data_IF_644744732861
#
_entry.id   IF_644744732861
#
_cell.length_a   1.000
_cell.length_b   1.000
_cell.length_c   1.000
_cell.angle_alpha   90.00
_cell.angle_beta   90.00
_cell.angle_gamma   90.00
#
_symmetry.space_group_name_H-M   'P 1'
#
loop_
_entity.id
_entity.type
_entity.pdbx_description
1 polymer ?
#
# COMPACT_ATOMS: atom_id res chain seq x y z
N UNK A 1 4.30 30.36 19.65
CA UNK A 1 5.55 30.31 19.91
C UNK A 1 6.04 30.40 18.66
N UNK A 2 7.29 31.37 18.51
CA UNK A 2 7.84 31.19 17.00
C UNK A 2 8.43 29.79 16.48
N UNK A 3 8.30 29.34 16.27
CA UNK A 3 9.32 28.01 15.74
C UNK A 3 10.49 28.55 15.00
N UNK A 4 12.01 28.01 15.00
CA UNK A 4 12.96 28.33 14.88
C UNK A 4 13.15 27.74 13.06
N UNK A 5 13.62 28.87 12.00
CA UNK A 5 14.20 28.15 10.74
C UNK A 5 15.16 27.20 10.75
N UNK A 6 15.35 26.44 10.20
CA UNK A 6 16.02 25.57 9.82
C UNK A 6 16.94 26.29 8.23
N UNK A 7 17.81 25.92 7.86
CA UNK A 7 18.57 27.33 7.12
C UNK A 7 18.45 26.73 5.76
N UNK A 8 18.24 25.43 5.18
CA UNK A 8 18.13 24.64 4.00
C UNK A 8 17.48 24.08 3.99
N UNK A 9 16.42 24.31 3.55
CA UNK A 9 15.19 23.49 2.49
C UNK A 9 14.53 24.95 1.95
N UNK A 10 15.07 24.90 0.48
CA UNK A 10 13.87 25.52 -0.41
C UNK A 10 13.09 24.57 -0.53
N UNK A 11 11.37 25.20 -0.47
CA UNK A 11 10.63 23.90 -0.63
C UNK A 11 10.29 23.61 -2.12
N UNK A 12 10.99 24.29 -2.97
CA UNK A 12 11.08 24.07 -4.34
C UNK A 12 11.94 22.85 -4.63
N UNK A 13 13.04 22.94 -4.06
CA UNK A 13 14.01 21.77 -3.85
C UNK A 13 13.76 20.18 -4.08
N UNK A 14 12.48 20.33 -3.02
CA UNK A 14 12.06 18.83 -2.93
C UNK A 14 10.74 18.44 -4.04
N UNK A 15 10.54 19.31 -5.03
CA UNK A 15 9.83 18.51 -5.63
C UNK A 15 10.62 17.72 -7.21
N UNK A 16 11.32 18.54 -7.49
CA UNK A 16 12.34 18.22 -8.56
C UNK A 16 12.81 16.62 -8.54
N UNK A 17 12.73 16.13 -6.88
CA UNK A 17 12.85 14.90 -6.26
C UNK A 17 11.94 13.95 -6.72
N UNK A 18 10.81 14.45 -7.32
CA UNK A 18 10.20 13.59 -6.83
C UNK A 18 9.11 13.46 -8.40
N UNK A 19 8.72 12.61 -8.88
CA UNK A 19 7.45 12.95 -10.00
C UNK A 19 6.69 13.10 -9.77
N UNK A 20 5.28 13.62 -10.98
CA UNK A 20 4.66 14.40 -10.43
C UNK A 20 3.35 12.85 -10.40
N UNK A 21 2.47 13.25 -9.25
CA UNK A 21 1.59 12.60 -8.68
C UNK A 21 0.52 11.79 -9.47
N UNK A 22 0.32 12.53 -10.68
CA UNK A 22 -0.47 12.47 -11.91
C UNK A 22 0.09 11.90 -13.45
N UNK A 23 1.39 11.57 -12.78
CA UNK A 23 2.41 11.39 -14.12
C UNK A 23 2.92 9.74 -13.94
N UNK A 24 2.57 8.71 -14.99
CA UNK A 24 2.76 7.39 -15.03
C UNK A 24 4.59 7.37 -15.71
N UNK A 25 5.43 7.25 -14.84
CA UNK A 25 6.74 7.22 -15.02
C UNK A 25 7.56 5.65 -14.81
N UNK A 26 7.21 4.90 -15.98
CA UNK A 26 7.33 3.60 -15.84
C UNK A 26 9.24 3.49 -15.67
N UNK A 27 10.22 4.06 -15.93
CA UNK A 27 11.55 3.74 -15.46
C UNK A 27 11.60 4.33 -14.18
N UNK A 28 10.80 4.58 -13.64
CA UNK A 28 11.41 4.74 -11.70
C UNK A 28 10.65 3.95 -10.63
N UNK A 29 9.85 3.16 -11.65
CA UNK A 29 8.63 2.03 -10.83
C UNK A 29 9.71 1.09 -11.08
N UNK A 30 9.19 -0.38 -10.26
CA UNK A 30 9.58 -1.71 -9.98
C UNK A 30 9.35 -2.49 -11.05
N UNK A 31 9.93 -3.06 -11.55
CA UNK A 31 9.93 -4.30 -12.37
C UNK A 31 8.50 -4.92 -11.73
N UNK A 32 7.50 -5.53 -12.22
CA UNK A 32 6.57 -6.22 -12.01
C UNK A 32 7.22 -7.88 -11.31
N UNK A 33 7.24 -8.25 -10.48
CA UNK A 33 8.08 -9.54 -9.74
C UNK A 33 6.78 -10.61 -9.87
N UNK A 34 7.82 -11.95 -9.50
CA UNK A 34 6.81 -13.02 -9.35
C UNK A 34 4.96 -12.90 -8.96
N UNK A 35 5.12 -12.28 -7.99
CA UNK A 35 3.54 -12.17 -7.59
C UNK A 35 2.66 -11.44 -8.55
N UNK A 36 3.01 -10.49 -10.13
CA UNK A 36 2.25 -9.89 -10.81
C UNK A 36 2.52 -10.76 -12.04
N UNK A 37 2.88 -12.00 -12.54
CA UNK A 37 3.71 -12.70 -13.32
C UNK A 37 2.29 -13.12 -13.92
N UNK A 38 1.88 -13.04 -15.39
CA UNK A 38 0.51 -13.49 -15.77
C UNK A 38 -0.39 -12.64 -15.69
N UNK A 39 -0.46 -11.81 -14.54
CA UNK A 39 -1.63 -11.18 -14.42
C UNK A 39 -1.89 -9.44 -15.26
N UNK A 40 -3.09 -9.13 -15.13
CA UNK A 40 -3.16 -7.51 -15.72
C UNK A 40 -2.70 -6.26 -14.96
N UNK A 41 -1.04 -6.27 -14.68
CA UNK A 41 -0.71 -5.38 -14.45
C UNK A 41 -0.91 -4.37 -14.60
N UNK A 42 -1.34 -3.00 -13.80
CA UNK A 42 -1.51 -1.55 -14.09
C UNK A 42 -0.91 -0.66 -15.09
N UNK A 43 -0.78 0.21 -15.93
CA UNK A 43 -0.65 1.07 -16.11
C UNK A 43 -0.76 2.43 -16.56
N UNK A 44 -0.20 3.29 -16.93
CA UNK A 44 -0.88 4.67 -17.40
C UNK A 44 -1.77 4.91 -16.19
N UNK A 45 -2.88 5.57 -16.47
CA UNK A 45 -3.99 6.45 -15.84
C UNK A 45 -4.54 5.27 -14.62
N UNK A 46 -4.68 4.28 -14.59
CA UNK A 46 -5.32 3.25 -14.18
C UNK A 46 -4.09 2.91 -12.78
N UNK A 47 -3.28 3.24 -12.89
CA UNK A 47 -1.94 2.95 -12.33
C UNK A 47 -1.45 4.40 -11.39
N UNK A 48 -2.20 5.24 -12.18
CA UNK A 48 -2.30 7.13 -11.22
C UNK A 48 -2.91 7.14 -10.43
N UNK A 49 -4.46 6.66 -10.80
CA UNK A 49 -5.99 6.50 -10.28
C UNK A 49 -5.79 5.87 -8.86
N UNK A 50 -5.26 4.61 -9.12
CA UNK A 50 -5.10 3.22 -7.67
C UNK A 50 -3.75 4.04 -7.08
N UNK A 51 -2.95 4.66 -7.26
CA UNK A 51 -1.77 5.09 -6.55
C UNK A 51 -2.09 6.31 -5.73
N UNK A 52 -2.54 7.07 -6.81
CA UNK A 52 -3.26 8.46 -5.75
C UNK A 52 -4.41 8.01 -4.62
N UNK A 53 -4.96 7.02 -4.97
CA UNK A 53 -6.12 6.59 -3.55
C UNK A 53 -5.05 5.60 -2.40
N UNK A 54 -4.07 5.05 -3.23
CA UNK A 54 -3.55 4.44 -2.43
C UNK A 54 -2.55 5.45 -0.93
N UNK A 55 -2.08 6.78 -1.69
CA UNK A 55 -1.67 7.82 -1.07
C UNK A 55 -2.57 8.39 0.10
N UNK A 56 -3.80 8.96 -0.26
CA UNK A 56 -4.92 8.74 0.59
C UNK A 56 -5.38 8.14 1.67
N UNK A 57 -5.17 6.91 1.38
CA UNK A 57 -5.53 6.03 2.19
C UNK A 57 -4.48 5.68 3.34
N UNK A 58 -2.98 5.63 3.14
CA UNK A 58 -1.86 5.65 3.53
C UNK A 58 -1.86 6.98 4.44
N UNK A 59 -1.79 7.79 4.14
CA UNK A 59 -1.98 9.31 4.79
C UNK A 59 -2.89 9.13 5.94
N UNK A 60 -4.30 8.67 5.78
CA UNK A 60 -5.35 8.61 6.93
C UNK A 60 -5.14 7.28 7.61
N UNK A 61 -4.58 6.38 7.65
CA UNK A 61 -3.84 5.25 7.97
C UNK A 61 -2.52 5.48 8.93
N UNK A 62 -1.84 6.40 8.86
CA UNK A 62 -0.48 6.18 9.37
C UNK A 62 0.47 5.41 9.11
N UNK A 63 0.30 5.40 7.20
CA UNK A 63 1.53 3.99 6.72
C UNK A 63 2.50 4.70 5.75
N UNK A 64 3.79 5.33 6.98
CA UNK A 64 5.04 5.92 6.30
C UNK A 64 6.11 5.22 6.90
N UNK A 65 7.10 5.45 5.70
CA UNK A 65 8.19 4.91 6.25
C UNK A 65 8.89 5.85 6.91
N UNK A 66 9.36 5.14 7.70
CA UNK A 66 9.93 6.12 8.90
C UNK A 66 11.62 6.16 8.87
N UNK A 67 12.13 5.80 7.71
CA UNK A 67 13.90 5.75 7.49
C UNK A 67 13.44 6.97 6.44
N UNK A 68 12.67 7.32 5.98
CA UNK A 68 12.23 8.26 4.89
C UNK A 68 11.73 9.51 5.20
N UNK A 69 10.31 9.26 6.17
CA UNK A 69 9.64 10.39 6.93
C UNK A 69 8.81 10.97 6.54
N UNK A 70 8.55 10.01 5.18
CA UNK A 70 7.01 10.47 4.51
C UNK A 70 6.16 9.23 4.28
N UNK A 71 4.88 9.77 3.83
CA UNK A 71 3.95 8.54 3.33
C UNK A 71 4.54 7.21 2.10
N UNK A 72 4.57 6.22 2.62
CA UNK A 72 4.91 5.00 2.21
C UNK A 72 4.78 4.79 0.57
N UNK A 73 3.82 5.59 0.06
CA UNK A 73 3.25 5.47 -1.25
C UNK A 73 4.37 6.48 -1.86
N UNK A 74 4.81 7.65 -1.82
CA UNK A 74 5.46 8.77 -1.92
C UNK A 74 6.67 8.05 -2.06
N UNK A 75 7.03 6.57 -1.93
CA UNK A 75 8.30 6.15 -2.64
C UNK A 75 8.37 5.41 -3.94
N UNK A 76 7.03 5.40 -4.51
CA UNK A 76 6.99 5.42 -6.27
C UNK A 76 7.18 6.35 -7.15
N UNK A 77 7.23 7.79 -6.42
CA UNK A 77 7.35 8.93 -6.95
C UNK A 77 9.26 9.38 -6.64
N UNK A 78 10.21 9.01 -6.07
CA UNK A 78 11.11 8.77 -5.66
C UNK A 78 12.30 8.94 -6.34
N UNK A 79 12.48 9.84 -7.65
CA UNK A 79 13.89 9.29 -8.25
C UNK A 79 15.12 8.99 -7.97
N UNK A 80 15.15 8.84 -6.56
CA UNK A 80 16.66 8.56 -5.74
C UNK A 80 16.13 6.99 -5.87
N UNK A 81 15.51 6.55 -5.78
CA UNK A 81 14.95 5.38 -5.44
C UNK A 81 14.17 4.03 -6.86
N UNK A 82 14.93 5.02 -7.61
CA UNK A 82 14.42 3.56 -9.38
C UNK A 82 13.94 2.44 -8.87
N UNK A 83 13.09 1.67 -9.07
CA UNK A 83 12.75 0.64 -9.12
C UNK A 83 11.98 -0.30 -7.43
N UNK A 84 11.68 0.85 -6.39
CA UNK A 84 11.09 0.65 -5.10
C UNK A 84 10.00 1.29 -5.28
N UNK A 85 8.83 0.67 -4.08
CA UNK A 85 7.90 0.89 -4.53
C UNK A 85 6.76 -0.09 -4.64
N UNK A 86 5.63 0.16 -5.14
CA UNK A 86 4.20 -0.39 -5.43
C UNK A 86 4.25 -1.28 -7.07
N UNK A 87 4.25 -1.74 -7.81
CA UNK A 87 3.06 -2.44 -8.62
C UNK A 87 1.99 -3.03 -8.05
N UNK A 88 0.94 -2.51 -9.26
CA UNK A 88 -0.31 -2.98 -8.89
C UNK A 88 -0.71 -4.49 -10.11
N UNK A 89 -1.79 -5.29 -10.04
CA UNK A 89 -1.98 -5.46 -11.24
C UNK A 89 -3.34 -6.00 -10.61
N UNK A 90 -4.40 -6.92 -11.68
CA UNK A 90 -5.96 -7.15 -10.92
C UNK A 90 -5.49 -8.49 -11.33
N UNK A 91 -6.20 -9.68 -10.76
CA UNK A 91 -6.11 -10.93 -10.16
C UNK A 91 -6.71 -11.74 -11.55
N UNK A 92 -5.74 -12.46 -11.72
CA UNK A 92 -6.87 -13.32 -12.54
C UNK A 92 -8.45 -14.37 -12.73
N UNK A 93 -9.00 -14.35 -13.04
CA UNK A 93 -10.64 -15.19 -12.77
C UNK A 93 -10.86 -14.84 -11.41
N UNK A 94 -10.19 -14.28 -10.40
CA UNK A 94 -10.79 -14.02 -8.90
C UNK A 94 -11.19 -12.64 -9.17
N UNK A 95 -12.93 -12.45 -9.08
CA UNK A 95 -13.15 -11.32 -9.08
C UNK A 95 -13.02 -10.09 -8.50
N UNK A 96 -12.70 -8.65 -9.35
CA UNK A 96 -12.58 -7.51 -8.13
C UNK A 96 -11.06 -7.71 -7.09
N UNK A 97 -10.20 -8.64 -7.12
CA UNK A 97 -8.84 -8.61 -6.26
C UNK A 97 -8.02 -8.13 -6.57
N UNK A 98 -7.21 -6.67 -6.43
CA UNK A 98 -6.20 -6.02 -6.52
C UNK A 98 -5.17 -6.81 -6.15
N UNK A 99 -3.66 -7.31 -6.86
CA UNK A 99 -2.67 -7.47 -5.66
C UNK A 99 -1.61 -6.32 -6.29
N UNK A 100 -1.07 -6.02 -5.08
CA UNK A 100 -0.14 -5.01 -5.09
C UNK A 100 1.22 -5.51 -4.38
N UNK A 101 2.22 -5.60 -5.21
CA UNK A 101 3.90 -6.00 -4.83
C UNK A 101 4.53 -4.67 -4.68
N UNK A 102 5.58 -4.77 -3.46
CA UNK A 102 6.35 -4.15 -3.00
C UNK A 102 7.61 -4.16 -3.28
N UNK A 103 8.22 -3.72 -4.05
CA UNK A 103 9.43 -3.68 -3.54
C UNK A 103 10.49 -2.45 -2.97
N UNK A 104 11.38 -2.92 -1.61
CA UNK A 104 12.05 -2.00 -1.20
C UNK A 104 13.32 -1.77 -1.70
N UNK A 105 13.40 -0.25 -1.10
CA UNK A 105 14.67 0.37 -1.61
C UNK A 105 16.02 -0.77 -1.40
N UNK A 106 16.25 -2.03 -0.33
CA UNK A 106 17.34 -2.48 -0.05
C UNK A 106 17.13 -3.86 -0.15
N UNK A 107 17.29 -4.97 -0.45
CA UNK A 107 17.39 -6.30 0.27
C UNK A 107 16.93 -6.73 1.88
N UNK A 108 17.57 -5.73 2.60
CA UNK A 108 17.64 -5.89 3.86
C UNK A 108 16.61 -4.94 4.96
N UNK A 109 15.57 -4.48 3.99
CA UNK A 109 14.87 -3.24 4.63
C UNK A 109 14.28 -3.64 6.04
N UNK A 110 14.13 -3.25 7.11
CA UNK A 110 13.89 -4.26 8.27
C UNK A 110 12.79 -3.67 8.60
N UNK A 111 12.05 -2.54 7.76
CA UNK A 111 10.50 -2.15 7.67
C UNK A 111 9.66 -3.22 6.90
N UNK A 112 10.04 -4.21 5.90
CA UNK A 112 9.50 -4.72 5.03
C UNK A 112 8.08 -4.84 5.15
N UNK A 113 8.37 -6.07 6.73
CA UNK A 113 6.86 -6.64 7.07
C UNK A 113 6.29 -5.46 7.51
N UNK A 114 6.73 -4.60 8.60
CA UNK A 114 5.46 -3.81 9.20
C UNK A 114 4.85 -2.78 8.17
N UNK A 115 5.55 -2.15 6.97
CA UNK A 115 4.97 -1.51 6.35
C UNK A 115 4.01 -2.43 4.97
N UNK A 116 4.44 -3.39 4.67
CA UNK A 116 3.38 -4.35 3.96
C UNK A 116 2.56 -4.84 4.91
N UNK A 117 2.14 -5.05 5.86
CA UNK A 117 1.13 -5.20 7.02
C UNK A 117 0.11 -4.33 7.12
N UNK A 118 1.06 -2.93 7.42
CA UNK A 118 0.51 -1.86 7.27
C UNK A 118 -0.77 -1.57 6.09
N UNK A 119 0.35 -1.45 4.81
CA UNK A 119 -0.50 -1.16 3.80
C UNK A 119 -1.65 -2.30 3.29
N UNK A 120 -1.45 -3.43 3.66
CA UNK A 120 -2.66 -4.45 3.99
C UNK A 120 -3.70 -4.57 4.82
N UNK A 121 -3.72 -3.75 5.88
CA UNK A 121 -4.68 -3.12 6.81
C UNK A 121 -5.47 -2.38 6.68
N UNK A 122 -4.67 -1.26 5.96
CA UNK A 122 -5.16 -0.21 5.25
C UNK A 122 -5.99 0.12 4.01
N UNK A 123 -5.96 -0.77 3.28
CA UNK A 123 -6.66 -0.69 2.28
C UNK A 123 -7.59 -1.30 2.09
N UNK A 124 -7.40 -2.69 3.09
CA UNK A 124 -8.96 -3.77 3.46
C UNK A 124 -9.77 -3.14 4.27
N UNK A 125 -9.10 -2.16 5.24
CA UNK A 125 -9.78 -1.48 6.21
C UNK A 125 -10.64 -0.16 5.56
N UNK A 126 -10.04 -0.10 4.70
CA UNK A 126 -10.79 1.12 3.97
C UNK A 126 -11.59 0.85 2.62
N UNK A 127 -11.75 -0.81 2.57
CA UNK A 127 -12.29 -1.06 1.10
C UNK A 127 -13.80 -0.52 0.72
N UNK A 128 -14.23 0.47 0.96
CA UNK A 128 -15.14 1.09 0.45
C UNK A 128 -15.18 2.48 -0.47
N UNK A 129 -13.27 2.44 -0.02
CA UNK A 129 -12.79 3.59 -0.91
C UNK A 129 -12.61 3.14 -2.44
N UNK A 130 -12.44 1.75 -2.65
CA UNK A 130 -11.64 1.63 -3.67
C UNK A 130 -12.58 -0.14 -4.26
N UNK A 131 -12.80 0.18 -5.97
CA UNK A 131 -14.08 -0.73 -6.39
C UNK A 131 -13.56 -2.66 -6.37
N UNK A 132 -12.09 -2.71 -5.43
CA UNK A 132 -11.77 -4.09 -4.83
C UNK A 132 -12.58 -4.75 -3.81
N UNK A 133 -12.78 -5.90 -4.29
CA UNK A 133 -13.30 -6.16 -2.87
C UNK A 133 -12.11 -7.17 -1.99
N UNK A 134 -10.92 -6.79 -2.25
CA UNK A 134 -9.89 -6.66 -1.53
C UNK A 134 -8.34 -6.44 -2.11
N UNK A 135 -7.69 -5.80 -1.39
CA UNK A 135 -6.19 -6.08 -2.26
C UNK A 135 -5.17 -7.01 -1.33
N UNK A 136 -4.50 -7.94 -1.50
CA UNK A 136 -3.58 -8.62 -1.73
C UNK A 136 -2.26 -7.93 -1.98
N UNK A 137 -1.33 -8.46 -0.72
CA UNK A 137 0.09 -7.66 -0.57
C UNK A 137 0.93 -8.53 -0.83
N UNK A 138 1.97 -8.05 -1.54
CA UNK A 138 3.19 -9.39 -1.15
C UNK A 138 4.56 -8.39 -1.52
N UNK A 139 5.58 -8.99 -0.64
CA UNK A 139 7.16 -8.39 -0.51
C UNK A 139 7.83 -8.83 -1.93
N UNK A 140 8.12 -8.11 -2.57
CA UNK A 140 9.26 -8.80 -3.35
C UNK A 140 10.40 -9.86 -3.16
N UNK A 141 10.69 -10.77 -4.11
CA UNK A 141 11.38 -11.85 -3.60
C UNK A 141 12.96 -11.14 -3.51
N UNK A 142 13.53 -10.14 -4.02
CA UNK A 142 14.76 -9.60 -3.88
C UNK A 142 14.95 -9.40 -2.59
N UNK A 143 13.95 -8.77 -1.45
CA UNK A 143 13.97 -9.22 -0.17
C UNK A 143 14.32 -10.41 0.70
N UNK A 144 15.44 -10.64 1.70
CA UNK A 144 15.38 -11.76 1.81
C UNK A 144 15.11 -13.01 2.94
N UNK A 145 14.28 -12.00 3.41
CA UNK A 145 12.53 -12.64 4.17
C UNK A 145 11.39 -12.62 3.02
N UNK A 146 11.41 -12.09 2.02
CA UNK A 146 10.29 -12.14 1.60
C UNK A 146 9.38 -13.61 1.52
N UNK A 147 9.62 -14.72 1.59
CA UNK A 147 9.08 -15.68 1.70
C UNK A 147 8.46 -15.45 2.95
N UNK A 148 9.00 -15.39 4.08
CA UNK A 148 8.35 -15.56 5.90
C UNK A 148 7.32 -14.55 5.64
N UNK A 149 7.91 -13.19 5.30
CA UNK A 149 6.97 -11.87 5.44
C UNK A 149 5.57 -12.48 4.95
N UNK A 150 5.80 -12.88 3.18
CA UNK A 150 4.48 -13.47 2.25
C UNK A 150 3.43 -14.15 3.32
N UNK A 151 4.11 -15.33 3.54
CA UNK A 151 3.74 -15.97 4.61
C UNK A 151 2.93 -15.47 5.74
N UNK A 152 3.28 -14.63 6.36
CA UNK A 152 2.50 -14.05 7.38
C UNK A 152 1.89 -12.96 6.54
N UNK A 153 2.05 -12.47 5.41
CA UNK A 153 0.49 -11.56 4.64
C UNK A 153 -0.55 -12.43 4.17
N UNK A 154 -0.33 -13.16 3.84
CA UNK A 154 -1.59 -14.39 3.69
C UNK A 154 -2.06 -14.66 4.76
N UNK A 155 -1.68 -15.33 6.16
CA UNK A 155 -2.64 -15.38 7.19
C UNK A 155 -2.94 -14.30 7.61
N UNK A 156 -2.24 -12.82 7.72
CA UNK A 156 -3.48 -12.27 7.75
C UNK A 156 -4.53 -11.42 7.10
N UNK A 157 -4.07 -11.98 5.81
CA UNK A 157 -5.53 -11.54 4.77
C UNK A 157 -6.25 -12.41 4.53
N UNK A 158 -6.40 -13.59 5.20
CA UNK A 158 -7.23 -14.92 5.49
C UNK A 158 -7.95 -14.68 7.11
N UNK A 159 -7.47 -13.79 7.63
CA UNK A 159 -8.17 -13.86 9.03
C UNK A 159 -9.04 -12.07 8.78
N UNK A 160 -8.61 -11.79 7.71
CA UNK A 160 -9.28 -10.17 7.59
C UNK A 160 -10.59 -10.83 6.70
N UNK A 161 -10.23 -11.87 6.09
CA UNK A 161 -11.42 -12.22 5.33
C UNK A 161 -12.75 -12.71 5.84
N UNK A 162 -12.47 -13.79 7.35
CA UNK A 162 -12.78 -14.34 8.04
C UNK A 162 -13.63 -13.27 8.87
N UNK A 163 -13.55 -12.29 9.03
CA UNK A 163 -13.78 -11.77 10.21
C UNK A 163 -14.55 -10.60 8.90
N UNK A 164 -14.49 -10.48 8.04
CA UNK A 164 -15.65 -9.82 7.44
C UNK A 164 -16.77 -10.30 6.94
N UNK A 165 -16.73 -12.18 6.65
CA UNK A 165 -17.86 -12.36 6.43
C UNK A 165 -18.60 -13.18 7.67
N UNK A 166 -18.25 -12.60 8.80
CA UNK A 166 -18.65 -12.81 10.37
C UNK A 166 -19.23 -11.04 10.78
N UNK A 167 -19.98 -10.47 10.20
CA UNK A 167 -20.54 -9.45 10.70
C UNK A 167 -21.12 -9.25 11.64
N UNK A 168 -20.64 -9.14 13.02
CA UNK A 168 -21.26 -8.80 14.56
C UNK A 168 -22.37 -9.06 14.84
N UNK A 169 -23.14 -10.01 14.76
CA UNK A 169 -24.59 -10.39 15.14
C UNK A 169 -25.21 -9.67 16.56
N UNK A 170 -24.62 -8.78 16.97
CA UNK A 170 -24.72 -8.21 17.94
C UNK A 170 -25.92 -6.72 17.77
N UNK A 171 -26.77 -7.03 17.39
CA UNK A 171 -28.00 -6.07 17.46
C UNK A 171 -29.53 -6.33 17.92
N UNK A 172 -29.70 -6.99 18.89
CA UNK A 172 -30.52 -7.62 19.93
C UNK A 172 -29.99 -7.75 21.26
N UNK A 173 -30.53 -6.35 21.82
CA UNK A 173 -31.24 -6.60 23.10
C UNK A 173 -31.53 -5.47 23.34
N UNK A 174 -32.70 -5.27 22.78
CA UNK A 174 -33.39 -3.84 23.23
C UNK A 174 -34.30 -4.24 24.63
N UNK A 175 -34.60 -3.29 25.34
CA UNK A 175 -35.20 -3.65 26.63
C UNK A 175 -36.48 -3.88 26.80
N UNK A 176 -36.85 -5.06 26.38
CA UNK A 176 -38.19 -5.44 26.86
C UNK A 176 -38.71 -4.29 27.90
N UNK A 177 -39.70 -3.67 27.40
CA UNK A 177 -40.19 -2.78 28.75
C UNK A 177 -41.58 -3.61 29.10
N UNK A 178 -41.36 -3.97 30.80
CA UNK A 178 -42.56 -3.76 31.61
C UNK A 178 -42.89 -2.27 31.75
N UNK A 179 -44.47 -2.13 31.60
CA UNK A 179 -45.24 -1.44 32.20
C UNK A 179 -46.54 -0.65 31.40
#
# INVERSE_FOLDING_TARGET
>A
MPGFPRPFASEDASDEIFDDYDEFVPRHLPEPGPFLEGTDVLTGDDHVDFHRLTHEIFEERGVYDATFGYNLARLNLDSRHPGAGFRYAVAPGERNVLLAEFTPTTKFCPQSDSLTVGALRAWNGLSDRHDYDRVSVAVAPMHQQSTEINGELRDIERRLRDQSDHPDSNADDGPSSPF
#
